data_IF_793050667713
#
_entry.id   IF_793050667713
#
_cell.length_a   1.000
_cell.length_b   1.000
_cell.length_c   1.000
_cell.angle_alpha   90.00
_cell.angle_beta   90.00
_cell.angle_gamma   90.00
#
_symmetry.space_group_name_H-M   'P 1'
#
loop_
_entity.id
_entity.type
_entity.pdbx_description
1 polymer ?
#
# COMPACT_ATOMS: atom_id res chain seq x y z
N UNK A 1 -20.07 5.03 -2.02
CA UNK A 1 -18.60 4.69 -0.93
C UNK A 1 -18.20 3.42 -1.52
N UNK A 2 -16.46 3.75 -2.05
CA UNK A 2 -16.41 1.90 -2.63
C UNK A 2 -15.20 1.53 -1.44
N UNK A 3 -15.99 0.18 -1.27
CA UNK A 3 -14.58 -0.32 -0.70
C UNK A 3 -13.71 -0.88 -1.53
N UNK A 4 -12.64 -1.05 -0.50
CA UNK A 4 -11.27 -1.63 -1.48
C UNK A 4 -10.40 -2.26 -0.22
N UNK A 5 -10.47 -3.70 -0.54
CA UNK A 5 -10.02 -4.71 0.97
C UNK A 5 -7.98 -5.23 0.58
N UNK A 6 -7.50 -4.50 1.50
CA UNK A 6 -6.52 -4.95 1.30
C UNK A 6 -6.06 -6.32 1.73
N UNK A 7 -5.44 -7.59 0.88
CA UNK A 7 -5.27 -8.51 1.44
C UNK A 7 -3.48 -8.08 2.20
N UNK A 8 -3.77 -8.24 3.00
CA UNK A 8 -2.28 -8.09 3.79
C UNK A 8 -1.86 -9.34 4.18
N UNK A 9 -0.90 -10.01 3.32
CA UNK A 9 0.18 -11.13 3.47
C UNK A 9 1.27 -11.02 3.82
N UNK A 10 1.16 -9.92 4.01
CA UNK A 10 3.06 -9.69 4.51
C UNK A 10 3.04 -9.44 5.79
N UNK A 11 3.62 -10.11 6.71
CA UNK A 11 3.47 -10.18 8.44
C UNK A 11 3.21 -8.75 9.36
N UNK A 12 2.57 -9.41 10.14
CA UNK A 12 1.84 -8.52 11.59
C UNK A 12 3.38 -6.98 11.40
N UNK A 13 4.06 -7.08 10.52
CA UNK A 13 5.31 -6.09 11.61
C UNK A 13 5.50 -4.84 10.38
N UNK A 14 4.63 -4.55 9.66
CA UNK A 14 4.56 -3.87 8.29
C UNK A 14 4.22 -2.74 8.92
N UNK A 15 4.60 -1.83 10.07
CA UNK A 15 4.48 -0.04 9.93
C UNK A 15 4.27 0.56 9.64
N UNK A 16 4.80 -0.11 8.01
CA UNK A 16 5.10 1.16 7.23
C UNK A 16 3.45 1.35 5.81
N UNK A 17 3.30 -0.18 5.97
CA UNK A 17 2.09 -0.52 4.79
C UNK A 17 1.27 0.79 4.60
N UNK A 18 0.31 0.51 6.27
CA UNK A 18 -0.72 1.72 6.08
C UNK A 18 -0.46 2.74 5.84
N UNK A 19 1.36 3.37 6.63
CA UNK A 19 1.42 4.57 6.18
C UNK A 19 1.55 5.29 4.74
N UNK A 20 2.63 4.20 3.93
CA UNK A 20 2.61 4.63 2.47
C UNK A 20 1.62 3.86 1.99
N UNK A 21 0.63 3.49 2.06
CA UNK A 21 -0.65 3.71 1.75
C UNK A 21 -1.76 4.87 1.85
N UNK A 22 -1.74 5.39 3.46
CA UNK A 22 -2.28 6.59 3.08
C UNK A 22 -1.90 7.56 2.76
N UNK A 23 -0.70 7.99 2.72
CA UNK A 23 0.59 9.08 2.15
C UNK A 23 -0.04 9.07 0.40
N UNK A 24 0.15 7.80 -0.16
CA UNK A 24 -0.18 7.86 -1.51
C UNK A 24 -1.46 8.47 -2.08
N UNK A 25 -2.50 8.36 -1.50
CA UNK A 25 -3.39 8.64 -1.50
C UNK A 25 -4.02 9.87 -1.29
N UNK A 26 -3.15 10.44 -0.10
CA UNK A 26 -3.20 11.54 0.40
C UNK A 26 -2.46 12.76 -0.68
N UNK A 27 -1.32 12.36 -1.26
CA UNK A 27 -0.58 13.09 -2.10
C UNK A 27 -1.52 12.87 -3.62
N UNK A 28 -2.46 12.02 -3.81
CA UNK A 28 -3.32 12.15 -5.04
C UNK A 28 -4.51 13.17 -4.62
N UNK A 29 -4.80 13.41 -3.13
CA UNK A 29 -5.74 14.24 -3.03
C UNK A 29 -7.19 13.39 -2.82
N UNK A 30 -6.78 12.07 -2.61
CA UNK A 30 -8.01 10.89 -2.53
C UNK A 30 -8.27 10.55 -0.87
N UNK A 31 -9.20 11.41 -0.53
CA UNK A 31 -10.34 11.31 0.65
C UNK A 31 -10.25 10.03 1.34
N UNK A 32 -9.64 9.68 1.90
CA UNK A 32 -9.73 8.19 2.80
C UNK A 32 -9.92 7.39 3.75
N UNK A 33 -11.14 6.81 4.16
CA UNK A 33 -11.15 6.17 5.89
C UNK A 33 -10.81 4.78 5.56
N UNK A 34 -9.13 4.68 6.47
CA UNK A 34 -8.75 2.89 6.65
C UNK A 34 -9.29 2.49 8.09
N UNK A 35 -9.67 1.38 7.56
CA UNK A 35 -10.19 0.42 8.76
C UNK A 35 -9.43 -0.97 9.11
N UNK A 36 -8.66 -0.76 10.22
CA UNK A 36 -7.69 -1.73 9.97
C UNK A 36 -8.91 -3.47 10.82
N UNK A 37 -8.89 -4.28 10.36
CA UNK A 37 -9.16 -5.45 10.58
C UNK A 37 -8.34 -6.88 11.05
N UNK A 38 -8.84 -7.65 11.25
CA UNK A 38 -7.85 -8.54 12.15
C UNK A 38 -6.84 -9.51 11.19
N UNK A 39 -7.17 -9.65 9.98
CA UNK A 39 -6.38 -10.36 8.89
C UNK A 39 -6.33 -9.11 7.80
N UNK A 40 -7.18 -8.00 7.60
CA UNK A 40 -6.89 -7.07 6.32
C UNK A 40 -7.46 -5.83 6.71
N UNK A 41 -7.04 -4.65 6.05
CA UNK A 41 -7.43 -3.37 5.88
C UNK A 41 -8.13 -2.96 4.98
N UNK A 42 -9.33 -1.91 5.40
CA UNK A 42 -10.10 -1.78 4.52
C UNK A 42 -9.59 -0.42 4.42
N UNK A 43 -10.09 -0.38 3.14
CA UNK A 43 -10.19 1.24 2.67
C UNK A 43 -11.31 1.74 1.98
N UNK A 44 -11.83 2.84 2.45
CA UNK A 44 -13.48 3.65 2.11
C UNK A 44 -13.15 4.74 1.17
N UNK A 45 -13.38 4.48 0.04
CA UNK A 45 -13.42 6.42 -0.97
C UNK A 45 -14.26 6.12 -1.58
N UNK A 46 -14.73 7.94 -1.79
CA UNK A 46 -15.30 8.23 -2.68
C UNK A 46 -15.81 7.51 -3.82
N UNK A 47 -16.56 6.93 -4.51
CA UNK A 47 -17.08 5.87 -5.85
C UNK A 47 -16.67 6.70 -6.96
N UNK A 48 -16.95 8.08 -7.19
CA UNK A 48 -16.00 8.69 -8.17
C UNK A 48 -14.73 8.45 -8.39
N UNK A 49 -14.17 7.93 -7.34
CA UNK A 49 -12.53 8.03 -7.04
C UNK A 49 -12.10 6.68 -6.98
N UNK A 50 -12.58 5.61 -6.82
CA UNK A 50 -12.50 4.51 -6.74
C UNK A 50 -10.99 3.67 -7.51
N UNK A 51 -11.72 3.72 -8.84
CA UNK A 51 -10.82 3.21 -10.12
C UNK A 51 -9.40 4.13 -9.75
N UNK A 52 -9.32 5.53 -9.74
CA UNK A 52 -8.75 6.13 -9.94
C UNK A 52 -7.23 5.39 -8.22
N UNK A 53 -7.99 5.66 -7.07
CA UNK A 53 -7.31 5.31 -5.74
C UNK A 53 -6.72 3.50 -6.20
N UNK A 54 -7.64 2.25 -6.51
CA UNK A 54 -7.20 1.49 -7.02
C UNK A 54 -5.90 1.27 -8.18
N UNK A 55 -5.89 2.08 -9.18
CA UNK A 55 -4.79 1.92 -10.07
C UNK A 55 -3.13 2.57 -9.15
N UNK A 56 -3.34 3.52 -7.87
CA UNK A 56 -2.18 4.06 -7.49
C UNK A 56 -2.04 2.69 -6.54
N UNK A 57 -2.66 2.24 -5.79
CA UNK A 57 -2.35 1.01 -4.58
C UNK A 57 -1.74 -0.05 -5.63
N UNK A 58 -2.35 -0.17 -6.82
CA UNK A 58 -1.56 -1.47 -7.75
C UNK A 58 -0.12 -0.99 -8.08
N UNK A 59 -0.11 -0.01 -8.35
CA UNK A 59 1.53 0.55 -8.67
C UNK A 59 2.24 1.00 -7.33
N UNK A 60 1.69 1.52 -6.22
CA UNK A 60 2.45 1.14 -5.20
C UNK A 60 3.08 -0.17 -4.44
N UNK A 61 2.10 -1.16 -4.38
CA UNK A 61 2.49 -2.42 -4.29
C UNK A 61 3.49 -2.96 -5.07
N UNK A 62 3.84 -2.74 -6.43
CA UNK A 62 5.09 -3.09 -7.73
C UNK A 62 6.04 -2.50 -7.27
N UNK A 63 5.73 -1.32 -7.08
CA UNK A 63 7.16 -0.87 -6.31
C UNK A 63 7.82 -1.00 -5.01
N UNK A 64 7.23 -1.02 -4.07
CA UNK A 64 7.24 -1.78 -2.90
C UNK A 64 7.58 -3.42 -3.00
N UNK A 65 7.46 -3.92 -3.66
CA UNK A 65 8.05 -4.87 -4.03
C UNK A 65 9.42 -5.47 -5.09
N UNK A 66 9.75 -4.32 -5.87
CA UNK A 66 10.71 -3.79 -6.31
C UNK A 66 11.81 -3.26 -5.39
N UNK A 67 11.12 -2.12 -4.20
CA UNK A 67 12.45 -1.59 -2.91
C UNK A 67 12.92 -2.99 -2.52
N UNK A 68 12.06 -4.47 -1.82
CA UNK A 68 12.37 -5.33 -1.42
C UNK A 68 13.45 -6.16 -1.84
N UNK A 69 13.47 -6.10 -3.54
CA UNK A 69 14.21 -6.76 -4.53
C UNK A 69 15.36 -6.02 -4.32
N UNK A 70 15.41 -4.62 -4.24
CA UNK A 70 17.25 -4.03 -4.33
C UNK A 70 17.63 -3.83 -3.26
N UNK A 71 17.02 -4.49 -2.18
CA UNK A 71 18.45 -3.84 -0.78
C UNK A 71 19.11 -5.60 -0.74
N UNK A 72 18.36 -6.65 -1.64
CA UNK A 72 19.03 -7.98 -1.51
C UNK A 72 20.20 -8.20 -2.32
N UNK A 73 20.09 -7.25 -3.13
CA UNK A 73 21.11 -7.10 -4.56
C UNK A 73 22.49 -5.93 -4.02
N UNK A 74 22.59 -5.18 -3.33
CA UNK A 74 23.36 -4.37 -2.83
C UNK A 74 24.38 -5.23 -2.04
N UNK A 75 24.43 -6.63 -1.60
CA UNK A 75 25.44 -6.72 -0.58
C UNK A 75 26.20 -7.95 -1.42
N UNK A 76 26.83 -6.65 -1.65
CA UNK A 76 28.25 -6.90 -3.03
C UNK A 76 29.58 -7.24 -1.33
N UNK A 77 30.04 -8.22 -0.88
CA UNK A 77 31.27 -8.50 0.35
C UNK A 77 32.67 -7.74 -0.64
N UNK A 78 32.65 -6.69 -0.11
CA UNK A 78 34.03 -6.52 -0.19
C UNK A 78 35.15 -7.84 0.18
N UNK A 79 35.41 -8.12 -1.06
CA UNK A 79 37.04 -8.91 -1.34
C UNK A 79 37.67 -8.76 -2.53
#
# INVERSE_FOLDING_TARGET
>A
MRQITLNVNSALDGVGLTAGVAGCLAEAGIPCNMVAAYHHDHIFVPAGLADRASHLLETLQRESARGDAQMLTNSNPRT
#
